data_IF_802419602226
#
_entry.id   IF_802419602226
#
_cell.length_a   1.000
_cell.length_b   1.000
_cell.length_c   1.000
_cell.angle_alpha   90.00
_cell.angle_beta   90.00
_cell.angle_gamma   90.00
#
_symmetry.space_group_name_H-M   'P 1'
#
loop_
_entity.id
_entity.type
_entity.pdbx_description
1 polymer ?
#
# COMPACT_ATOMS: atom_id res chain seq x y z
N UNK A 1 7.14 -19.10 -9.68
CA UNK A 1 5.54 -18.51 -10.14
C UNK A 1 5.70 -18.22 -11.46
N UNK A 2 5.14 -18.57 -12.46
CA UNK A 2 4.91 -17.36 -13.73
C UNK A 2 5.38 -16.23 -13.02
N UNK A 3 6.19 -15.50 -14.03
CA UNK A 3 6.11 -13.78 -13.32
C UNK A 3 4.82 -13.19 -14.04
N UNK A 4 4.81 -11.94 -13.66
CA UNK A 4 2.96 -11.37 -13.94
C UNK A 4 4.28 -9.96 -14.37
N UNK A 5 3.26 -9.67 -15.26
CA UNK A 5 3.86 -8.32 -15.65
C UNK A 5 2.94 -7.03 -14.86
N UNK A 6 3.96 -5.51 -14.60
CA UNK A 6 3.12 -4.42 -14.04
C UNK A 6 2.91 -3.47 -15.23
N UNK A 7 2.18 -3.68 -15.97
CA UNK A 7 2.06 -3.25 -17.39
C UNK A 7 2.22 -1.70 -17.48
N UNK A 8 1.16 -1.40 -16.00
CA UNK A 8 0.66 0.15 -15.71
C UNK A 8 1.02 0.46 -14.39
N UNK A 9 1.20 1.33 -13.32
CA UNK A 9 0.99 1.83 -12.67
C UNK A 9 0.54 3.02 -12.25
N UNK A 10 0.17 3.68 -10.76
CA UNK A 10 -0.21 4.98 -10.38
C UNK A 10 -0.24 4.58 -8.97
N UNK A 11 -0.12 5.60 -8.12
CA UNK A 11 -0.14 6.04 -7.36
C UNK A 11 -0.51 7.56 -6.57
N UNK A 12 -1.13 8.23 -5.61
CA UNK A 12 -1.43 9.51 -5.21
C UNK A 12 -1.60 9.26 -3.51
N UNK A 13 -0.72 10.14 -2.63
CA UNK A 13 -0.59 10.16 -1.06
C UNK A 13 -0.55 11.65 -1.34
N UNK A 14 0.00 11.79 -0.22
CA UNK A 14 0.52 13.12 0.61
C UNK A 14 1.51 13.37 -0.13
N UNK A 15 2.00 12.63 -1.07
CA UNK A 15 3.29 13.38 -1.53
C UNK A 15 3.18 13.76 -3.10
N UNK A 16 2.31 13.53 -3.09
CA UNK A 16 1.24 14.45 -4.57
C UNK A 16 0.23 13.93 -5.85
N UNK A 17 -0.16 13.99 -6.44
CA UNK A 17 -0.83 13.35 -7.76
C UNK A 17 -0.07 12.36 -8.90
N UNK A 18 0.13 11.14 -8.92
CA UNK A 18 0.54 10.40 -9.96
C UNK A 18 2.67 9.78 -9.41
N UNK A 19 2.74 9.28 -10.30
CA UNK A 19 4.56 8.62 -9.92
C UNK A 19 5.37 9.91 -10.61
N UNK A 20 4.70 10.61 -10.99
CA UNK A 20 6.21 11.48 -11.07
C UNK A 20 6.46 12.61 -9.95
N UNK A 21 4.95 13.11 -9.31
CA UNK A 21 5.36 13.59 -8.16
C UNK A 21 5.57 12.86 -6.90
N UNK A 22 5.34 11.44 -6.85
CA UNK A 22 5.95 10.68 -5.84
C UNK A 22 7.47 10.29 -6.04
N UNK A 23 7.89 10.42 -7.34
CA UNK A 23 9.32 9.90 -7.44
C UNK A 23 9.73 11.16 -6.97
N UNK A 24 9.88 12.30 -7.53
CA UNK A 24 10.47 13.53 -7.12
C UNK A 24 10.25 13.64 -5.53
N UNK A 25 9.44 13.35 -4.99
CA UNK A 25 9.39 13.31 -3.73
C UNK A 25 10.17 12.45 -2.75
N UNK A 26 10.49 11.05 -3.32
CA UNK A 26 11.14 10.53 -2.48
C UNK A 26 12.90 10.77 -3.26
N UNK A 27 12.95 11.30 -4.02
CA UNK A 27 14.40 11.78 -4.41
C UNK A 27 14.84 12.90 -3.83
N UNK A 28 13.96 14.06 -3.77
CA UNK A 28 14.14 14.76 -2.80
C UNK A 28 13.97 14.74 -1.04
N UNK A 29 13.52 13.18 -0.55
CA UNK A 29 13.46 13.15 0.47
C UNK A 29 12.77 14.26 1.57
N UNK A 30 11.54 14.09 0.69
CA UNK A 30 10.37 15.16 1.10
C UNK A 30 9.48 14.09 1.85
N UNK A 31 9.12 15.27 2.88
CA UNK A 31 7.95 14.22 4.05
C UNK A 31 6.79 14.96 3.39
N UNK A 32 5.31 14.33 3.16
CA UNK A 32 4.18 15.01 2.98
C UNK A 32 3.49 15.10 4.26
N UNK A 33 4.61 14.80 5.29
CA UNK A 33 3.52 14.68 6.88
C UNK A 33 3.15 16.35 7.13
N UNK A 34 2.29 16.45 7.50
CA UNK A 34 1.70 17.80 8.12
C UNK A 34 1.08 17.85 9.52
N UNK A 35 1.14 18.57 10.05
CA UNK A 35 0.61 18.67 11.43
C UNK A 35 -1.12 18.28 11.63
N UNK A 36 -1.89 17.48 11.90
CA UNK A 36 -2.87 16.77 11.83
C UNK A 36 -3.65 18.02 11.99
N UNK A 37 -4.70 18.55 11.08
CA UNK A 37 -5.84 19.45 11.30
C UNK A 37 -6.95 18.81 10.87
N UNK A 38 -6.88 17.29 10.58
CA UNK A 38 -7.97 16.47 9.58
C UNK A 38 -9.55 16.91 10.55
N UNK A 39 -10.61 16.97 10.11
CA UNK A 39 -12.10 17.08 10.31
C UNK A 39 -11.87 17.86 11.58
N UNK A 40 -12.67 17.19 13.06
CA UNK A 40 -12.67 17.62 14.20
C UNK A 40 -11.38 17.15 15.30
N UNK A 41 -10.33 16.49 14.45
CA UNK A 41 -9.67 16.44 15.22
C UNK A 41 -8.65 16.90 16.53
N UNK A 42 -8.43 16.18 17.37
CA UNK A 42 -7.62 17.37 18.25
C UNK A 42 -6.84 16.51 19.21
N UNK A 43 -5.64 15.81 18.23
CA UNK A 43 -4.27 15.05 18.91
C UNK A 43 -3.29 16.22 18.66
N UNK A 44 -2.19 15.39 18.99
CA UNK A 44 -0.88 15.97 19.47
C UNK A 44 -0.24 14.99 18.15
N UNK A 45 -0.17 14.89 16.90
CA UNK A 45 0.38 14.36 15.87
C UNK A 45 0.25 14.85 14.45
N UNK A 46 0.78 14.13 13.45
CA UNK A 46 1.40 14.75 12.10
C UNK A 46 0.06 13.65 11.57
N UNK A 47 0.16 13.88 10.09
CA UNK A 47 -1.17 12.97 9.17
C UNK A 47 -0.59 13.22 7.41
N UNK A 48 -0.81 12.02 7.08
CA UNK A 48 -0.40 12.12 5.15
C UNK A 48 -1.63 12.43 4.89
N UNK A 49 -2.09 14.05 4.99
CA UNK A 49 -3.35 14.21 3.73
C UNK A 49 -3.43 14.26 2.10
N UNK A 50 -4.49 13.86 1.58
CA UNK A 50 -4.08 14.00 0.05
C UNK A 50 -5.05 15.34 -0.23
N UNK A 51 -4.12 16.08 -0.90
CA UNK A 51 -4.87 17.23 -0.99
C UNK A 51 -6.21 17.33 -2.27
N UNK A 52 -7.20 18.35 -1.87
CA UNK A 52 -8.11 17.86 -3.00
C UNK A 52 -9.25 16.90 -3.02
N UNK A 53 -9.16 16.08 -2.15
CA UNK A 53 -10.16 14.97 -2.03
C UNK A 53 -11.75 15.09 -2.18
N UNK A 54 -11.72 16.18 -1.40
CA UNK A 54 -13.02 16.59 -0.94
C UNK A 54 -13.78 17.29 -2.26
N UNK A 55 -12.98 17.86 -3.26
CA UNK A 55 -13.06 18.57 -4.49
C UNK A 55 -13.41 17.44 -5.35
N UNK A 56 -12.98 16.52 -5.88
CA UNK A 56 -13.52 15.28 -6.15
C UNK A 56 -15.24 15.56 -6.29
N UNK A 57 -15.77 15.64 -7.85
CA UNK A 57 -17.16 14.85 -7.89
C UNK A 57 -17.43 13.87 -8.30
N UNK A 58 -18.21 12.58 -8.12
CA UNK A 58 -18.47 11.41 -8.66
C UNK A 58 -19.40 11.56 -9.68
N UNK A 59 -19.10 10.74 -10.83
CA UNK A 59 -19.78 10.95 -12.12
C UNK A 59 -21.50 10.56 -11.67
N UNK A 60 -22.38 10.95 -12.47
CA UNK A 60 -24.12 10.69 -11.43
C UNK A 60 -23.85 9.47 -11.70
N UNK A 61 -23.57 8.38 -12.60
CA UNK A 61 -23.32 7.05 -12.18
C UNK A 61 -23.16 6.35 -11.13
N UNK A 62 -22.07 6.84 -10.57
CA UNK A 62 -21.43 6.48 -9.47
C UNK A 62 -21.94 7.37 -8.26
N UNK A 63 -22.72 8.13 -8.22
CA UNK A 63 -23.13 9.15 -7.00
C UNK A 63 -23.42 8.32 -5.50
N UNK A 64 -24.10 7.04 -5.50
CA UNK A 64 -24.38 6.26 -4.87
C UNK A 64 -22.77 5.58 -3.62
N UNK A 65 -21.88 5.91 -4.52
CA UNK A 65 -21.05 5.36 -4.04
C UNK A 65 -19.88 6.60 -3.21
N UNK A 66 -20.76 8.06 -3.27
CA UNK A 66 -20.05 9.28 -2.75
C UNK A 66 -19.69 9.37 -1.32
N UNK A 67 -18.17 8.82 -1.15
CA UNK A 67 -17.12 8.96 0.30
C UNK A 67 -15.79 9.24 0.37
N UNK A 68 -15.42 9.91 0.97
CA UNK A 68 -13.97 10.22 0.82
C UNK A 68 -13.14 9.33 0.15
N UNK A 69 -13.20 7.77 0.79
CA UNK A 69 -12.58 6.94 0.27
C UNK A 69 -12.79 6.36 -1.08
N UNK A 70 -13.66 6.90 -1.81
CA UNK A 70 -13.83 6.60 -3.47
C UNK A 70 -13.35 7.67 -3.87
N UNK A 71 -13.87 9.01 -3.53
CA UNK A 71 -12.95 10.21 -3.91
C UNK A 71 -11.66 10.17 -4.74
N UNK A 72 -10.86 9.80 -3.43
CA UNK A 72 -9.40 9.14 -3.58
C UNK A 72 -9.57 8.16 -4.13
N UNK A 73 -9.87 7.59 -4.51
CA UNK A 73 -9.78 6.32 -5.44
C UNK A 73 -10.06 6.82 -6.78
N UNK A 74 -10.97 7.82 -6.97
CA UNK A 74 -11.10 8.26 -8.24
C UNK A 74 -10.34 9.10 -9.08
N UNK A 75 -9.67 10.05 -8.18
CA UNK A 75 -8.70 11.00 -8.21
C UNK A 75 -7.36 10.35 -8.29
N UNK A 76 -7.25 8.92 -7.93
CA UNK A 76 -5.95 7.99 -8.06
C UNK A 76 -5.97 7.74 -9.58
N UNK A 77 -6.95 7.17 -10.05
CA UNK A 77 -7.47 6.35 -11.15
C UNK A 77 -7.05 7.49 -12.39
N UNK A 78 -7.42 8.77 -11.82
CA UNK A 78 -7.31 9.94 -12.98
C UNK A 78 -5.62 9.92 -13.18
N UNK A 79 -4.60 10.03 -12.65
CA UNK A 79 -3.55 9.95 -12.81
C UNK A 79 -2.77 8.97 -13.88
N UNK A 80 -1.74 9.15 -14.68
CA UNK A 80 -0.81 8.62 -15.23
C UNK A 80 -1.29 7.79 -16.06
N UNK A 81 -2.54 8.29 -16.83
CA UNK A 81 -2.97 7.64 -17.89
C UNK A 81 -3.41 6.13 -17.82
N UNK A 82 -3.52 5.51 -16.19
CA UNK A 82 -4.14 4.29 -16.03
C UNK A 82 -5.49 4.11 -16.47
N UNK A 83 -6.57 4.91 -16.66
CA UNK A 83 -7.97 4.24 -17.00
C UNK A 83 -7.64 3.88 -18.74
N UNK A 84 -6.60 4.58 -19.83
CA UNK A 84 -5.95 4.51 -20.66
C UNK A 84 -5.65 3.12 -21.11
N UNK A 85 -4.67 2.48 -20.20
CA UNK A 85 -4.22 1.30 -19.86
C UNK A 85 -4.86 0.17 -19.84
N UNK A 86 -6.19 0.55 -18.83
CA UNK A 86 -7.14 -0.74 -18.95
C UNK A 86 -8.13 -0.50 -19.74
N UNK A 87 -8.24 0.10 -20.51
CA UNK A 87 -9.40 0.11 -21.70
C UNK A 87 -8.62 -0.63 -22.63
N UNK A 88 -7.08 -0.24 -22.54
CA UNK A 88 -5.97 -1.17 -23.70
C UNK A 88 -5.95 -2.51 -23.61
N UNK A 89 -5.87 -3.04 -22.29
CA UNK A 89 -6.17 -4.04 -21.86
C UNK A 89 -7.76 -4.58 -21.50
N UNK A 90 -8.77 -3.88 -21.47
CA UNK A 90 -10.21 -4.32 -22.21
C UNK A 90 -10.25 -4.84 -23.32
N UNK A 91 -9.73 -3.80 -24.39
CA UNK A 91 -9.66 -4.43 -25.75
C UNK A 91 -8.79 -5.40 -26.23
N UNK A 92 -8.05 -5.93 -25.29
CA UNK A 92 -7.38 -7.03 -25.66
C UNK A 92 -8.08 -8.45 -25.52
N UNK A 93 -8.87 -8.51 -24.04
CA UNK A 93 -8.83 -9.48 -22.98
C UNK A 93 -10.56 -9.38 -23.18
N UNK A 94 -10.79 -8.51 -23.05
CA UNK A 94 -12.84 -8.59 -22.99
C UNK A 94 -12.46 -7.96 -21.30
N UNK A 95 -13.93 -7.17 -21.26
CA UNK A 95 -14.39 -6.61 -20.19
C UNK A 95 -14.65 -7.74 -18.73
N UNK A 96 -14.54 -8.71 -19.15
CA UNK A 96 -15.57 -10.45 -18.53
C UNK A 96 -13.89 -10.74 -17.73
N UNK A 97 -12.53 -10.21 -18.39
CA UNK A 97 -11.69 -10.92 -18.28
C UNK A 97 -10.74 -9.98 -17.63
N UNK A 98 -10.56 -8.90 -17.24
CA UNK A 98 -10.41 -7.94 -16.08
C UNK A 98 -10.88 -7.93 -15.07
N UNK A 99 -10.04 -8.20 -14.13
CA UNK A 99 -10.57 -8.18 -12.44
C UNK A 99 -10.57 -7.15 -11.72
N UNK A 100 -10.93 -6.69 -10.39
CA UNK A 100 -10.56 -5.50 -10.30
C UNK A 100 -10.42 -6.25 -8.40
N UNK A 101 -8.72 -6.37 -7.61
CA UNK A 101 -8.74 -6.77 -6.70
C UNK A 101 -8.35 -5.88 -5.53
N UNK A 102 -8.86 -5.34 -4.35
CA UNK A 102 -7.98 -4.28 -4.20
C UNK A 102 -8.09 -4.35 -2.15
N UNK A 103 -7.03 -3.84 -1.84
CA UNK A 103 -6.89 -3.63 -0.50
C UNK A 103 -7.54 -2.43 0.72
N UNK A 104 -8.20 -2.68 1.58
CA UNK A 104 -8.68 -1.29 1.94
C UNK A 104 -8.89 -1.59 3.87
N UNK A 105 -8.54 -0.80 4.49
CA UNK A 105 -9.09 -1.01 6.12
C UNK A 105 -9.73 -0.03 6.63
N UNK A 106 -9.90 0.86 5.74
CA UNK A 106 -11.04 1.96 6.15
C UNK A 106 -12.40 2.49 5.51
N UNK A 107 -11.95 1.82 3.63
CA UNK A 107 -13.06 2.08 2.99
C UNK A 107 -14.07 3.63 3.44
N UNK A 108 -15.94 3.47 3.50
CA UNK A 108 -16.46 4.83 4.14
C UNK A 108 -16.59 5.14 5.38
N UNK A 109 -15.55 4.71 6.28
CA UNK A 109 -15.64 4.65 7.52
C UNK A 109 -15.92 6.70 8.03
N UNK A 110 -15.65 7.16 7.23
CA UNK A 110 -15.18 8.45 7.94
C UNK A 110 -17.35 9.24 7.61
N UNK A 111 -17.87 8.44 6.11
CA UNK A 111 -19.35 8.61 5.92
C UNK A 111 -19.96 8.17 7.29
N UNK A 112 -19.60 6.85 7.51
CA UNK A 112 -20.27 6.23 8.82
C UNK A 112 -20.41 7.49 10.23
N UNK A 113 -19.03 7.84 10.43
CA UNK A 113 -19.05 8.60 11.41
C UNK A 113 -19.77 9.86 11.45
N UNK A 114 -20.01 10.64 10.29
CA UNK A 114 -20.49 11.60 10.32
C UNK A 114 -22.28 11.47 10.00
N UNK A 115 -22.46 10.49 9.34
CA UNK A 115 -23.83 9.76 10.03
C UNK A 115 -24.12 9.72 11.48
N UNK A 116 -23.63 8.98 11.70
CA UNK A 116 -23.43 8.78 13.60
C UNK A 116 -24.05 10.05 14.18
N UNK A 117 -22.91 11.24 13.87
CA UNK A 117 -22.78 12.40 14.25
C UNK A 117 -24.44 13.19 13.84
N UNK A 118 -24.91 13.01 12.76
CA UNK A 118 -25.94 13.66 12.43
C UNK A 118 -27.47 12.47 12.99
N UNK A 119 -27.53 11.61 13.89
CA UNK A 119 -28.14 10.53 14.09
C UNK A 119 -29.73 11.38 14.71
N UNK A 120 -30.67 11.55 14.18
CA UNK A 120 -32.20 11.42 15.01
C UNK A 120 -31.93 10.73 16.74
N UNK A 121 -31.69 12.39 17.45
CA UNK A 121 -31.65 12.03 18.73
C UNK A 121 -32.41 11.15 19.71
N UNK A 122 -33.90 11.61 19.23
CA UNK A 122 -35.22 11.02 19.63
C UNK A 122 -35.27 9.82 19.57
N UNK A 123 -34.97 9.33 18.17
CA UNK A 123 -35.25 7.81 17.59
C UNK A 123 -33.88 6.71 17.35
N UNK A 124 -32.30 7.78 17.55
CA UNK A 124 -31.66 6.94 17.04
C UNK A 124 -31.20 6.62 15.83
N UNK A 125 -32.19 6.71 14.63
CA UNK A 125 -31.79 6.27 13.12
C UNK A 125 -30.70 7.58 12.99
N UNK A 126 -30.21 6.95 11.80
CA UNK A 126 -29.46 7.75 11.26
C UNK A 126 -29.86 8.59 9.46
N UNK A 127 -29.50 9.33 9.59
CA UNK A 127 -30.00 9.72 7.64
C UNK A 127 -30.08 9.27 6.93
N UNK A 128 -31.11 9.61 5.89
CA UNK A 128 -31.85 8.30 5.26
C UNK A 128 -31.37 8.34 3.99
N UNK A 129 -30.45 9.41 3.33
CA UNK A 129 -29.06 9.42 2.68
C UNK A 129 -28.20 8.53 2.72
N UNK A 130 -27.44 7.97 4.37
CA UNK A 130 -26.69 7.80 4.29
C UNK A 130 -27.05 6.02 3.82
N UNK A 131 -26.22 5.43 2.85
CA UNK A 131 -26.02 3.74 2.87
C UNK A 131 -24.76 3.76 3.12
N UNK A 132 -24.83 2.07 3.63
CA UNK A 132 -24.16 1.57 4.29
C UNK A 132 -23.40 0.66 3.11
N UNK A 133 -23.92 0.21 2.22
CA UNK A 133 -23.40 -0.74 1.52
C UNK A 133 -22.64 -0.52 0.05
N UNK A 134 -23.06 1.33 -0.32
CA UNK A 134 -21.99 1.73 -1.47
C UNK A 134 -21.14 2.63 -0.94
N UNK A 135 -21.14 2.96 0.87
CA UNK A 135 -20.33 3.65 1.51
C UNK A 135 -18.77 2.67 2.63
N UNK A 136 -19.45 2.69 3.51
CA UNK A 136 -18.82 1.63 4.66
C UNK A 136 -18.81 0.39 4.46
N UNK A 137 -19.02 -0.28 3.50
CA UNK A 137 -18.88 -1.73 3.65
C UNK A 137 -17.67 -2.04 2.47
N UNK A 138 -16.99 -3.03 2.91
CA UNK A 138 -15.28 -3.18 2.60
C UNK A 138 -15.39 -3.22 0.85
N UNK A 139 -16.57 -3.89 0.83
CA UNK A 139 -16.86 -4.28 -0.72
C UNK A 139 -17.20 -3.02 -1.70
N UNK A 140 -17.20 -1.51 -1.39
CA UNK A 140 -17.86 -0.67 -1.86
C UNK A 140 -16.65 0.12 -2.90
N UNK A 141 -15.59 -0.07 -2.03
CA UNK A 141 -14.51 0.20 -3.17
C UNK A 141 -14.31 -0.49 -4.34
N UNK A 142 -13.97 -1.95 -4.24
CA UNK A 142 -14.15 -2.49 -5.31
C UNK A 142 -15.05 -2.27 -6.21
N UNK A 143 -16.63 -2.21 -5.87
CA UNK A 143 -17.71 -1.89 -6.88
C UNK A 143 -17.35 -1.17 -7.41
N UNK A 144 -17.45 0.33 -6.95
CA UNK A 144 -16.86 1.03 -7.18
C UNK A 144 -15.95 1.31 -8.69
N UNK A 145 -14.65 1.22 -8.14
CA UNK A 145 -13.54 1.21 -9.40
C UNK A 145 -13.84 0.41 -10.37
N UNK A 146 -14.79 -1.18 -10.15
CA UNK A 146 -15.00 -1.70 -11.42
C UNK A 146 -15.68 -1.03 -12.05
N UNK A 147 -17.02 -0.13 -11.68
CA UNK A 147 -18.02 0.88 -12.11
C UNK A 147 -17.57 1.73 -12.89
N UNK A 148 -16.45 2.64 -11.91
CA UNK A 148 -15.58 3.75 -13.02
C UNK A 148 -14.36 3.01 -13.86
N UNK A 149 -14.39 2.01 -13.94
CA UNK A 149 -13.35 1.55 -15.28
C UNK A 149 -14.53 0.62 -16.22
N UNK A 150 -15.49 0.70 -16.19
CA UNK A 150 -16.31 -0.36 -16.68
C UNK A 150 -15.95 -1.68 -16.99
N UNK A 151 -15.98 -2.47 -15.98
CA UNK A 151 -15.30 -3.99 -16.22
C UNK A 151 -16.72 -4.29 -15.29
N UNK A 152 -16.51 -5.60 -15.89
CA UNK A 152 -17.57 -6.91 -15.57
C UNK A 152 -17.43 -8.04 -15.16
N UNK A 153 -15.54 -7.90 -14.98
CA UNK A 153 -14.43 -9.45 -14.63
C UNK A 153 -15.02 -9.48 -13.02
N UNK A 154 -14.65 -10.37 -12.43
CA UNK A 154 -14.57 -10.28 -10.73
C UNK A 154 -13.86 -9.66 -10.32
N UNK A 155 -14.31 -8.88 -8.91
CA UNK A 155 -13.84 -8.31 -7.87
C UNK A 155 -13.70 -8.44 -6.92
N UNK A 156 -12.69 -8.11 -5.91
CA UNK A 156 -12.80 -8.95 -4.23
C UNK A 156 -12.07 -8.02 -3.99
N UNK A 157 -11.96 -7.31 -2.23
CA UNK A 157 -11.45 -6.99 -1.48
C UNK A 157 -10.65 -7.66 -0.80
N UNK A 158 -9.66 -7.05 -0.01
CA UNK A 158 -8.76 -8.05 1.03
C UNK A 158 -9.07 -6.77 1.88
N UNK A 159 -9.79 -7.04 3.06
CA UNK A 159 -8.90 -6.67 4.27
C UNK A 159 -8.03 -7.40 5.52
N UNK A 160 -7.25 -7.19 5.40
CA UNK A 160 -6.14 -7.65 6.36
C UNK A 160 -5.04 -6.65 6.95
N UNK A 161 -5.57 -5.61 7.94
CA UNK A 161 -5.06 -4.78 8.03
C UNK A 161 -4.37 -4.07 7.01
N UNK A 162 -2.68 -3.83 7.91
CA UNK A 162 -2.02 -2.78 7.07
C UNK A 162 -1.07 -3.81 5.72
N UNK A 163 -1.94 -5.59 5.28
CA UNK A 163 -1.09 -6.31 4.72
C UNK A 163 -2.24 -6.33 3.43
N UNK A 164 -3.13 -5.90 3.33
CA UNK A 164 -4.70 -5.81 2.67
C UNK A 164 -4.32 -5.55 1.44
N UNK A 165 -3.39 -4.88 0.71
CA UNK A 165 -2.93 -4.30 -1.12
C UNK A 165 -1.72 -4.92 -1.47
N UNK A 166 -1.23 -5.42 -0.62
CA UNK A 166 -0.01 -6.34 -0.75
C UNK A 166 -0.68 -8.21 -0.98
N UNK A 167 -1.74 -8.40 -0.28
CA UNK A 167 -2.28 -9.77 -0.74
C UNK A 167 -3.20 -9.92 -1.75
N UNK A 168 -3.44 -8.36 -2.30
CA UNK A 168 -4.59 -9.11 -3.41
C UNK A 168 -3.90 -8.51 -5.03
N UNK A 169 -2.41 -8.72 -4.52
CA UNK A 169 -1.41 -9.48 -6.11
C UNK A 169 -1.50 -10.84 -6.06
N UNK A 170 -1.35 -11.30 -4.70
CA UNK A 170 -1.36 -13.40 -4.76
C UNK A 170 -2.84 -13.09 -5.23
N UNK A 171 -4.14 -12.46 -4.75
CA UNK A 171 -5.05 -12.94 -4.81
C UNK A 171 -5.50 -12.93 -6.56
N UNK A 172 -4.73 -11.97 -7.32
CA UNK A 172 -5.28 -11.55 -8.69
C UNK A 172 -4.51 -12.54 -9.11
N UNK A 173 -2.89 -13.03 -8.83
CA UNK A 173 -2.08 -13.64 -9.38
C UNK A 173 -2.63 -15.59 -9.44
N UNK A 174 -3.41 -15.55 -8.62
CA UNK A 174 -3.77 -17.12 -8.09
C UNK A 174 -5.27 -16.79 -9.18
N UNK A 175 -5.97 -16.17 -9.59
CA UNK A 175 -6.75 -15.90 -10.56
C UNK A 175 -6.26 -16.14 -12.22
N UNK A 176 -5.55 -15.43 -12.24
CA UNK A 176 -4.87 -15.52 -13.88
C UNK A 176 -4.29 -16.47 -13.76
N UNK A 177 -3.29 -17.45 -12.97
CA UNK A 177 -2.86 -18.93 -12.79
C UNK A 177 -4.29 -19.54 -13.17
N UNK A 178 -4.99 -19.34 -12.89
CA UNK A 178 -6.77 -20.53 -12.95
C UNK A 178 -7.32 -19.92 -14.17
N UNK A 179 -6.23 -19.31 -15.21
CA UNK A 179 -7.32 -19.10 -16.36
C UNK A 179 -8.93 -18.27 -15.86
N UNK A 180 -8.45 -17.86 -15.10
CA UNK A 180 -10.55 -17.62 -14.78
C UNK A 180 -10.29 -15.70 -15.06
N UNK A 181 -9.20 -15.20 -15.61
CA UNK A 181 -8.89 -13.72 -15.93
C UNK A 181 -7.56 -13.38 -16.69
N UNK A 182 -7.56 -12.62 -17.12
CA UNK A 182 -6.05 -12.38 -18.00
C UNK A 182 -5.31 -11.10 -17.59
N UNK A 183 -6.33 -10.33 -17.48
CA UNK A 183 -5.71 -8.79 -16.19
C UNK A 183 -6.01 -8.34 -15.13
N UNK A 184 -5.81 -8.30 -13.83
CA UNK A 184 -6.16 -7.24 -12.80
C UNK A 184 -5.83 -5.91 -12.95
N UNK A 185 -6.44 -5.02 -12.30
CA UNK A 185 -6.34 -3.71 -11.50
C UNK A 185 -6.36 -4.45 -10.21
N UNK A 186 -5.22 -4.20 -9.46
CA UNK A 186 -4.81 -5.01 -8.12
C UNK A 186 -4.43 -3.24 -7.42
N UNK A 187 -4.45 -3.00 -6.05
CA UNK A 187 -4.30 -2.05 -5.73
C UNK A 187 -4.78 -1.73 -4.33
N UNK A 188 -4.70 -0.51 -3.62
CA UNK A 188 -5.76 -0.18 -2.50
C UNK A 188 -5.88 1.15 -2.33
N UNK A 189 -6.72 1.26 -1.67
CA UNK A 189 -7.29 2.62 -0.82
C UNK A 189 -7.50 2.54 0.50
N UNK A 190 -6.72 3.89 1.49
CA UNK A 190 -7.42 3.94 2.65
C UNK A 190 -7.31 5.68 2.67
N UNK A 191 -8.76 6.12 3.05
CA UNK A 191 -8.55 8.06 3.46
C UNK A 191 -8.56 7.95 5.13
N UNK A 192 -8.14 9.42 5.22
CA UNK A 192 -8.33 9.48 6.81
C UNK A 192 -9.74 9.29 7.44
N UNK A 193 -9.86 9.08 8.58
CA UNK A 193 -11.05 9.02 9.22
C UNK A 193 -10.70 9.15 10.58
N UNK A 194 -11.48 9.45 11.64
CA UNK A 194 -11.41 9.48 13.08
C UNK A 194 -11.08 8.90 14.00
N UNK A 195 -11.87 7.38 13.44
CA UNK A 195 -11.92 6.48 14.27
C UNK A 195 -10.40 5.43 14.26
N UNK A 196 -9.74 5.43 12.99
CA UNK A 196 -8.10 5.54 12.77
C UNK A 196 -7.61 5.99 13.63
N UNK A 197 -7.59 7.50 13.30
CA UNK A 197 -6.77 8.13 14.50
C UNK A 197 -7.04 8.25 15.96
N UNK A 198 -7.88 8.93 16.23
CA UNK A 198 -8.45 7.97 18.10
C UNK A 198 -7.95 6.34 17.98
N UNK A 199 -8.69 5.76 17.79
CA UNK A 199 -8.35 4.24 17.64
C UNK A 199 -6.64 3.76 17.75
N UNK A 200 -5.77 4.41 16.98
CA UNK A 200 -4.22 4.04 17.18
C UNK A 200 -3.69 4.73 18.11
N UNK A 201 -4.29 6.16 18.06
CA UNK A 201 -4.34 6.92 19.56
C UNK A 201 -4.38 5.57 21.13
N UNK A 202 -5.60 5.58 21.10
CA UNK A 202 -6.24 4.84 22.44
C UNK A 202 -4.84 3.31 22.10
N UNK A 203 -4.74 2.95 21.37
CA UNK A 203 -3.45 2.18 21.60
C UNK A 203 -1.95 2.53 21.94
N UNK A 204 -1.88 3.67 22.00
CA UNK A 204 -0.59 4.30 22.40
C UNK A 204 0.44 4.21 21.07
N UNK A 205 0.10 3.95 19.91
CA UNK A 205 0.69 3.51 18.85
C UNK A 205 0.95 5.49 17.66
N UNK A 206 0.56 6.37 18.24
CA UNK A 206 0.64 7.56 17.61
C UNK A 206 1.77 8.02 17.97
N UNK A 207 2.23 8.51 17.11
CA UNK A 207 3.69 9.84 17.08
C UNK A 207 3.11 11.42 17.08
N UNK A 208 3.59 12.25 18.19
CA UNK A 208 3.25 13.34 18.42
C UNK A 208 3.98 13.76 17.59
N UNK A 209 5.40 13.31 17.00
CA UNK A 209 5.80 14.43 15.77
C UNK A 209 5.70 13.46 14.60
N UNK A 210 6.21 14.01 13.43
CA UNK A 210 6.11 13.18 12.17
C UNK A 210 6.80 12.12 12.09
N UNK A 211 6.18 10.40 11.86
CA UNK A 211 7.06 9.46 12.28
C UNK A 211 8.15 8.81 11.70
N UNK A 212 9.13 8.54 12.68
CA UNK A 212 10.72 8.29 12.23
C UNK A 212 10.86 6.76 12.11
N UNK A 213 10.60 5.91 11.15
CA UNK A 213 11.01 4.48 11.58
C UNK A 213 12.41 4.06 11.63
N UNK A 214 12.82 2.97 11.97
CA UNK A 214 14.08 2.96 12.96
C UNK A 214 14.81 3.71 13.55
N UNK A 215 14.62 4.62 13.69
CA UNK A 215 15.21 5.91 14.61
C UNK A 215 14.96 5.50 16.39
N UNK A 216 16.32 5.91 16.61
CA UNK A 216 16.45 6.14 18.44
C UNK A 216 15.23 5.92 19.48
N UNK A 217 14.87 7.21 18.59
CA UNK A 217 13.60 8.20 18.86
C UNK A 217 12.12 8.15 18.49
N UNK A 218 12.48 6.57 17.73
CA UNK A 218 10.83 6.08 17.38
C UNK A 218 9.94 6.42 18.52
N UNK A 219 8.65 6.61 18.27
CA UNK A 219 7.54 6.89 18.74
C UNK A 219 6.65 6.75 18.80
N UNK A 220 6.55 6.04 17.56
CA UNK A 220 4.71 5.18 16.18
C UNK A 220 4.60 6.27 15.63
N UNK A 221 3.37 5.72 14.76
CA UNK A 221 2.89 5.97 13.64
C UNK A 221 2.57 7.17 13.21
N UNK A 222 2.54 8.27 12.12
CA UNK A 222 1.45 9.06 11.73
C UNK A 222 0.50 8.63 10.41
N UNK A 223 -0.31 8.69 10.58
CA UNK A 223 -1.28 7.99 9.51
C UNK A 223 -1.49 8.59 8.69
N UNK A 224 -1.52 8.43 7.07
CA UNK A 224 -1.70 8.80 6.32
C UNK A 224 -2.43 7.97 4.77
N UNK A 225 -2.88 8.64 4.32
CA UNK A 225 -4.21 7.94 3.44
C UNK A 225 -3.33 8.28 1.34
N UNK A 226 -3.73 7.31 1.23
CA UNK A 226 -3.60 6.60 -0.10
C UNK A 226 -4.25 5.95 -0.95
N UNK A 227 -4.11 6.25 -2.21
CA UNK A 227 -4.66 5.20 -3.31
C UNK A 227 -3.84 5.15 -4.59
N UNK A 228 -2.96 3.73 -4.95
CA UNK A 228 -2.39 3.31 -5.65
C UNK A 228 -3.08 1.77 -6.45
N UNK A 229 -2.52 1.67 -7.23
CA UNK A 229 -3.16 0.85 -8.49
C UNK A 229 -1.99 0.32 -9.32
N UNK A 230 -1.51 -0.79 -9.81
CA UNK A 230 -0.59 -1.47 -11.08
C UNK A 230 -1.99 -2.30 -11.63
N UNK A 231 -1.88 -2.12 -12.98
CA UNK A 231 -2.06 -3.08 -14.01
C UNK A 231 -1.06 -4.11 -14.25
N UNK A 232 -2.32 -5.55 -13.77
CA UNK A 232 -1.36 -6.73 -13.65
C UNK A 232 -1.77 -7.75 -14.77
N UNK A 233 -0.64 -8.42 -15.51
CA UNK A 233 -1.20 -8.92 -16.36
C UNK A 233 -0.15 -10.47 -16.96
N UNK A 234 -0.33 -11.53 -17.64
CA UNK A 234 0.70 -12.75 -17.99
C UNK A 234 1.07 -11.80 -18.90
N UNK A 235 2.34 -12.20 -18.90
CA UNK A 235 3.50 -11.91 -20.04
C UNK A 235 2.79 -12.41 -21.31
N UNK A 236 3.03 -11.24 -22.41
CA UNK A 236 2.92 -11.40 -23.99
C UNK A 236 4.37 -11.33 -24.63
N UNK A 237 4.15 -12.28 -25.62
CA UNK A 237 5.46 -11.37 -26.64
C UNK A 237 5.87 -9.87 -26.79
N UNK A 238 4.69 -9.29 -26.47
CA UNK A 238 5.10 -7.77 -26.90
C UNK A 238 5.74 -6.76 -25.64
N UNK A 239 5.93 -7.77 -24.84
CA UNK A 239 6.43 -6.72 -23.14
C UNK A 239 7.61 -6.55 -23.49
N UNK A 240 8.44 -5.16 -23.24
CA UNK A 240 9.88 -5.26 -23.36
C UNK A 240 10.30 -5.78 -21.93
N UNK A 241 11.63 -5.94 -22.41
CA UNK A 241 12.69 -6.66 -21.18
C UNK A 241 12.93 -5.91 -19.99
N UNK A 242 12.58 -4.46 -20.26
CA UNK A 242 12.48 -3.70 -19.19
C UNK A 242 11.72 -3.06 -17.99
N UNK A 243 10.51 -4.36 -18.22
CA UNK A 243 9.40 -3.78 -17.53
C UNK A 243 9.23 -4.39 -16.35
N UNK A 244 8.71 -3.71 -15.45
CA UNK A 244 8.72 -4.53 -13.72
C UNK A 244 8.02 -5.81 -13.68
N UNK A 245 7.66 -6.42 -13.10
CA UNK A 245 7.48 -7.30 -12.80
C UNK A 245 7.22 -8.17 -11.47
N UNK A 246 6.56 -8.58 -11.26
CA UNK A 246 5.95 -9.88 -9.80
C UNK A 246 6.38 -10.97 -10.18
N UNK A 247 7.59 -10.89 -9.29
CA UNK A 247 8.08 -12.41 -9.09
C UNK A 247 7.75 -13.09 -8.43
N UNK A 248 7.16 -13.08 -7.05
CA UNK A 248 6.91 -13.77 -5.47
C UNK A 248 6.33 -13.03 -5.07
N UNK A 249 5.38 -13.92 -4.48
CA UNK A 249 4.35 -13.26 -3.37
C UNK A 249 4.65 -14.88 -1.95
N UNK A 250 4.89 -14.02 -1.04
CA UNK A 250 4.39 -14.63 0.55
C UNK A 250 3.22 -14.14 1.53
N UNK A 251 2.87 -15.43 1.70
CA UNK A 251 1.88 -14.62 2.61
C UNK A 251 2.08 -15.42 4.30
N UNK A 252 1.96 -15.12 5.44
CA UNK A 252 1.56 -15.68 6.10
C UNK A 252 1.42 -15.30 7.47
N UNK A 253 0.73 -16.03 8.84
CA UNK A 253 -0.31 -15.44 10.11
C UNK A 253 1.35 -15.80 11.00
N UNK A 254 1.08 -14.60 12.38
CA UNK A 254 2.00 -14.60 13.44
C UNK A 254 1.50 -15.51 14.27
N UNK A 255 0.18 -15.49 14.27
CA UNK A 255 -0.69 -16.51 15.37
C UNK A 255 -0.43 -16.14 16.85
N UNK A 256 0.08 -14.58 17.01
CA UNK A 256 0.95 -14.65 18.37
C UNK A 256 -0.04 -14.04 19.20
N UNK A 257 -0.50 -12.58 18.43
CA UNK A 257 -1.11 -11.09 19.17
C UNK A 257 -2.34 -10.24 18.62
N UNK A 258 -3.25 -9.91 18.32
CA UNK A 258 -4.21 -9.04 17.95
C UNK A 258 -3.18 -7.92 17.38
N UNK A 259 -2.50 -7.11 17.72
CA UNK A 259 -1.96 -5.75 17.56
C UNK A 259 -0.30 -5.71 17.66
N UNK A 260 -0.14 -6.91 18.54
CA UNK A 260 1.70 -6.85 18.74
C UNK A 260 2.37 -7.97 17.34
N UNK A 261 3.48 -7.78 16.78
CA UNK A 261 3.84 -8.66 16.10
C UNK A 261 4.84 -9.50 16.56
N UNK A 262 5.32 -10.56 16.65
CA UNK A 262 5.46 -12.05 17.12
C UNK A 262 7.05 -11.60 17.49
N UNK A 263 7.39 -11.42 18.48
CA UNK A 263 9.17 -10.45 18.84
C UNK A 263 9.93 -11.09 17.93
N UNK A 264 10.27 -12.17 18.05
CA UNK A 264 11.29 -12.56 17.09
C UNK A 264 11.21 -12.50 15.42
N UNK A 265 10.03 -11.70 15.12
CA UNK A 265 9.58 -12.00 13.35
C UNK A 265 9.39 -12.95 12.73
N UNK A 266 8.90 -13.97 13.50
CA UNK A 266 8.81 -15.59 13.22
C UNK A 266 7.66 -15.08 11.76
N UNK A 267 6.71 -14.74 11.40
CA UNK A 267 6.01 -14.54 10.61
C UNK A 267 6.70 -13.74 9.69
N UNK A 268 6.98 -12.50 9.91
CA UNK A 268 7.57 -11.71 9.19
C UNK A 268 8.59 -12.54 8.32
N UNK A 269 9.40 -12.97 8.93
CA UNK A 269 10.63 -13.81 8.14
C UNK A 269 9.68 -15.04 7.61
N UNK A 270 8.65 -16.04 7.93
CA UNK A 270 7.74 -16.83 7.23
C UNK A 270 7.86 -16.22 5.43
N UNK A 271 6.63 -15.07 5.85
CA UNK A 271 6.34 -14.40 4.50
C UNK A 271 7.73 -14.15 3.42
N UNK A 272 8.62 -13.36 4.18
CA UNK A 272 9.98 -13.27 2.99
C UNK A 272 10.03 -14.40 2.15
N UNK A 273 10.64 -15.72 2.92
CA UNK A 273 11.03 -17.07 2.90
C UNK A 273 10.00 -16.93 1.61
N UNK A 274 8.98 -17.27 1.76
CA UNK A 274 7.37 -17.74 1.40
C UNK A 274 7.61 -16.73 -0.26
N UNK A 275 8.14 -15.45 0.07
CA UNK A 275 7.97 -14.92 -1.34
C UNK A 275 9.23 -15.27 -2.26
N UNK A 276 10.71 -15.20 -1.34
CA UNK A 276 11.81 -16.12 -2.35
C UNK A 276 11.71 -17.06 -2.65
N UNK A 277 10.88 -17.84 -2.00
CA UNK A 277 10.64 -19.82 -2.62
C UNK A 277 9.78 -19.27 -4.22
N UNK A 278 8.69 -18.16 -3.94
CA UNK A 278 7.75 -18.38 -4.78
C UNK A 278 8.89 -17.47 -6.00
N UNK A 279 9.81 -16.94 -5.97
CA UNK A 279 10.09 -16.37 -6.74
C UNK A 279 11.38 -17.22 -7.75
N UNK A 280 12.14 -18.21 -6.65
CA UNK A 280 13.08 -19.14 -7.05
C UNK A 280 14.54 -18.26 -7.13
N UNK A 281 14.46 -17.34 -6.01
CA UNK A 281 15.06 -16.26 -5.59
C UNK A 281 16.40 -16.96 -4.18
N UNK A 282 17.18 -16.54 -4.13
CA UNK A 282 18.17 -16.84 -2.89
C UNK A 282 18.39 -15.39 -2.07
N UNK A 283 18.30 -15.09 -0.68
CA UNK A 283 18.16 -13.46 -0.39
C UNK A 283 19.46 -13.14 -0.82
N UNK A 284 20.70 -13.12 -1.04
CA UNK A 284 21.30 -12.40 -2.04
C UNK A 284 20.98 -12.10 -3.05
N UNK A 285 20.11 -12.21 -3.48
CA UNK A 285 20.13 -11.41 -4.64
C UNK A 285 19.01 -10.39 -4.92
N UNK A 286 18.91 -10.14 -3.58
CA UNK A 286 17.70 -9.21 -3.13
C UNK A 286 19.00 -7.74 -2.87
N UNK A 287 18.66 -6.66 -4.05
CA UNK A 287 19.34 -5.80 -3.79
C UNK A 287 18.69 -4.42 -2.78
N UNK A 288 17.34 -4.62 -2.72
CA UNK A 288 16.99 -3.20 -1.72
C UNK A 288 15.46 -3.92 -1.01
N UNK A 289 15.31 -3.87 0.30
CA UNK A 289 13.96 -4.10 0.80
C UNK A 289 13.57 -2.82 1.04
N UNK A 290 11.95 -2.60 0.66
CA UNK A 290 11.66 -1.59 1.60
C UNK A 290 10.40 -2.50 2.45
N UNK A 291 10.90 -2.18 3.70
CA UNK A 291 10.60 -2.47 5.03
C UNK A 291 9.18 -1.89 5.32
N UNK A 292 8.39 -2.68 6.08
CA UNK A 292 7.11 -2.16 6.86
C UNK A 292 7.30 -0.89 7.75
N UNK A 293 8.33 -0.88 8.67
CA UNK A 293 8.98 0.15 9.22
C UNK A 293 7.84 1.13 9.64
N UNK A 294 7.18 0.82 10.65
CA UNK A 294 6.10 1.83 10.85
C UNK A 294 6.33 2.72 12.30
N UNK A 295 7.87 2.74 12.52
CA UNK A 295 8.17 3.82 13.88
C UNK A 295 7.79 2.96 14.78
N UNK A 296 6.76 2.35 14.76
CA UNK A 296 7.09 1.49 16.14
C UNK A 296 7.53 0.82 16.75
N UNK A 297 8.17 0.60 17.66
CA UNK A 297 9.23 -0.21 18.59
C UNK A 297 8.90 -1.37 18.73
N UNK A 298 7.73 -2.15 18.86
CA UNK A 298 7.22 -3.86 18.47
C UNK A 298 8.08 -3.88 17.19
N UNK A 299 6.98 -3.07 16.20
CA UNK A 299 7.17 -3.60 14.64
C UNK A 299 8.71 -3.42 14.12
N UNK A 300 9.25 -2.23 14.52
CA UNK A 300 10.93 -2.35 13.54
C UNK A 300 12.04 -3.39 14.36
N UNK A 301 11.61 -3.38 16.20
CA UNK A 301 12.39 -4.57 16.45
C UNK A 301 12.00 -5.64 15.79
N UNK A 302 10.79 -6.83 15.68
CA UNK A 302 10.58 -7.98 14.98
C UNK A 302 10.99 -8.12 13.90
N UNK A 303 10.56 -6.41 12.62
CA UNK A 303 10.98 -6.77 11.73
C UNK A 303 13.03 -6.97 11.30
N UNK A 304 13.20 -6.01 12.20
CA UNK A 304 15.14 -6.14 12.22
C UNK A 304 15.27 -7.40 11.97
N UNK A 305 14.87 -8.23 13.21
CA UNK A 305 15.27 -9.91 13.33
C UNK A 305 14.99 -10.50 12.11
N UNK A 306 13.38 -10.71 12.08
CA UNK A 306 13.08 -11.25 10.20
C UNK A 306 14.16 -10.65 9.39
N UNK A 307 14.83 -9.54 9.07
CA UNK A 307 15.61 -9.10 7.77
C UNK A 307 16.79 -9.45 8.44
N UNK A 308 17.63 -9.39 9.38
CA UNK A 308 18.41 -10.18 9.49
C UNK A 308 19.05 -11.32 9.67
N UNK A 309 18.13 -12.17 9.97
CA UNK A 309 17.84 -13.41 10.15
C UNK A 309 18.40 -14.06 8.89
N UNK A 310 17.29 -13.56 7.72
CA UNK A 310 17.28 -13.84 6.20
C UNK A 310 18.76 -13.13 5.75
N UNK A 311 18.79 -11.91 5.42
CA UNK A 311 19.17 -11.19 4.58
C UNK A 311 20.86 -10.85 4.78
N UNK A 312 20.82 -11.52 5.89
CA UNK A 312 22.43 -10.11 6.78
C UNK A 312 22.24 -9.18 7.30
N UNK A 313 23.21 -8.55 7.60
CA UNK A 313 22.92 -6.80 7.54
C UNK A 313 23.63 -5.85 6.48
N UNK A 314 23.75 -6.46 5.73
CA UNK A 314 24.32 -5.62 4.48
C UNK A 314 23.36 -5.40 3.01
N UNK A 315 22.60 -5.90 2.95
CA UNK A 315 21.42 -5.87 2.24
C UNK A 315 20.31 -4.09 2.38
N UNK A 316 20.52 -3.29 2.03
CA UNK A 316 19.92 -1.95 1.51
C UNK A 316 18.80 -2.17 2.12
N UNK A 317 18.18 -1.41 3.09
CA UNK A 317 16.49 -1.04 3.20
C UNK A 317 16.46 0.06 3.67
N UNK A 318 14.83 0.75 3.92
CA UNK A 318 14.47 1.59 4.34
C UNK A 318 12.82 1.73 3.97
N UNK A 319 12.15 2.27 5.22
CA UNK A 319 10.75 2.58 5.31
C UNK A 319 10.16 3.68 4.32
N UNK A 320 9.35 4.28 3.39
CA UNK A 320 8.94 5.42 3.29
C UNK A 320 7.78 6.14 3.92
N UNK A 321 7.57 4.86 5.13
CA UNK A 321 6.19 5.98 5.68
C UNK A 321 6.26 7.13 6.40
N UNK A 322 8.17 7.21 7.02
CA UNK A 322 8.34 8.64 7.00
C UNK A 322 8.54 9.45 6.02
N UNK A 323 8.13 9.68 4.86
CA UNK A 323 7.37 10.76 3.81
C UNK A 323 5.91 10.54 3.54
N UNK A 324 5.30 9.44 3.67
CA UNK A 324 3.70 8.84 3.45
C UNK A 324 2.67 9.15 4.57
N UNK A 325 3.47 8.54 5.89
CA UNK A 325 2.47 8.03 6.59
C UNK A 325 2.34 6.83 6.31
N UNK A 326 1.60 6.17 7.42
CA UNK A 326 1.12 4.76 7.30
C UNK A 326 -0.44 4.49 6.87
N UNK A 327 -0.45 4.31 5.28
CA UNK A 327 -1.64 4.30 4.90
C UNK A 327 -2.50 3.11 4.88
N UNK A 328 -2.30 2.76 5.76
CA UNK A 328 -2.95 1.81 6.80
C UNK A 328 -3.10 0.66 5.54
N UNK A 329 -4.51 0.08 4.73
CA UNK A 329 -4.56 -0.91 4.25
C UNK A 329 -3.91 -0.97 2.45
N UNK A 330 -4.29 0.48 2.54
CA UNK A 330 -3.44 1.06 1.18
C UNK A 330 -1.90 0.74 0.62
N UNK A 331 -1.30 0.69 1.95
CA UNK A 331 0.18 0.73 2.31
C UNK A 331 1.31 -0.24 1.26
N UNK A 332 0.51 -1.46 1.34
CA UNK A 332 1.45 -2.60 0.57
C UNK A 332 0.92 -2.27 -1.21
N UNK A 333 0.01 -1.81 -1.29
CA UNK A 333 -0.16 -1.41 -3.17
C UNK A 333 0.90 -0.19 -3.13
N UNK A 334 0.58 0.81 -2.48
CA UNK A 334 1.96 2.58 -2.59
C UNK A 334 3.56 1.78 -2.57
N UNK A 335 3.88 1.07 -1.56
CA UNK A 335 4.78 0.48 -1.41
C UNK A 335 5.41 -0.04 -2.40
N UNK A 336 4.64 -1.20 -2.92
CA UNK A 336 4.62 -1.87 -4.60
C UNK A 336 4.77 -0.70 -5.96
N UNK A 337 4.15 0.05 -5.64
CA UNK A 337 4.27 1.09 -6.81
C UNK A 337 5.43 1.98 -6.36
N UNK A 338 6.17 2.51 -5.37
CA UNK A 338 7.47 2.72 -4.75
C UNK A 338 8.42 1.93 -5.40
N UNK A 339 8.19 0.37 -5.07
CA UNK A 339 9.34 -0.46 -5.43
C UNK A 339 9.75 -0.85 -7.10
N UNK A 340 8.10 -0.69 -8.21
CA UNK A 340 8.28 -0.26 -9.29
C UNK A 340 9.03 0.95 -9.62
N UNK A 341 9.18 2.37 -9.17
CA UNK A 341 9.71 3.22 -9.33
C UNK A 341 11.13 2.87 -9.05
N UNK A 342 11.74 2.22 -7.85
CA UNK A 342 12.80 2.34 -7.44
C UNK A 342 13.75 1.15 -8.75
N UNK A 343 12.56 0.39 -8.99
CA UNK A 343 13.35 -0.40 -10.23
C UNK A 343 13.35 0.44 -11.60
N UNK A 344 12.59 0.99 -11.62
CA UNK A 344 12.65 1.76 -12.91
C UNK A 344 13.56 2.77 -13.27
N UNK A 345 13.90 2.86 -11.56
CA UNK A 345 14.91 4.52 -12.15
C UNK A 345 16.37 4.55 -11.38
N UNK A 346 16.56 3.26 -10.55
CA UNK A 346 17.93 2.70 -10.23
C UNK A 346 18.04 3.52 -9.01
N UNK A 347 17.19 3.93 -8.15
CA UNK A 347 17.31 4.32 -7.29
C UNK A 347 16.65 3.57 -6.17
N UNK A 348 17.75 3.72 -4.41
CA UNK A 348 17.34 3.21 -3.40
C UNK A 348 16.87 4.38 -2.50
N UNK A 349 15.07 4.45 -1.94
CA UNK A 349 14.61 5.94 -1.30
C UNK A 349 15.32 5.47 0.37
N UNK A 350 15.24 6.78 0.61
CA UNK A 350 15.88 6.90 1.55
C UNK A 350 14.62 6.99 2.95
N UNK A 351 14.51 6.52 3.97
CA UNK A 351 13.95 6.81 5.09
C UNK A 351 14.05 8.29 5.85
N UNK A 352 13.29 9.04 5.59
CA UNK A 352 12.70 10.46 5.61
C UNK A 352 12.34 10.31 7.34
N UNK A 353 12.76 11.42 7.58
CA UNK A 353 12.82 12.11 9.42
C UNK A 353 13.42 11.10 10.19
N UNK A 354 13.78 9.98 9.94
CA UNK A 354 14.99 9.35 10.77
C UNK A 354 16.21 9.45 10.50
N UNK A 355 16.97 10.07 11.86
CA UNK A 355 18.39 11.21 12.08
C UNK A 355 19.13 10.52 12.82
N UNK A 356 18.73 9.10 13.50
CA UNK A 356 19.69 8.63 14.04
C UNK A 356 19.61 7.20 14.26
N UNK A 357 19.53 6.43 13.10
CA UNK A 357 19.31 4.99 12.84
C UNK A 357 19.71 4.38 14.60
N UNK A 358 18.96 3.37 15.02
CA UNK A 358 18.68 2.59 16.34
C UNK A 358 20.09 1.50 15.83
N UNK A 359 21.10 1.86 16.38
CA UNK A 359 22.63 0.64 16.42
C UNK A 359 21.88 -1.07 17.14
N UNK A 360 20.56 -0.56 17.67
CA UNK A 360 20.16 -2.35 18.04
C UNK A 360 19.34 -3.05 17.34
N UNK A 361 19.25 -2.14 16.27
CA UNK A 361 18.45 -2.86 15.00
C UNK A 361 19.48 -3.19 13.90
N UNK A 362 19.54 -4.67 13.59
CA UNK A 362 21.19 -5.19 12.75
C UNK A 362 20.07 -5.16 11.44
N UNK A 363 20.26 -4.08 10.69
CA UNK A 363 19.91 -3.90 9.41
C UNK A 363 20.92 -2.95 9.13
N UNK A 364 21.09 -2.93 7.37
CA UNK A 364 21.51 -1.48 6.90
C UNK A 364 20.58 -0.60 5.97
N UNK A 365 19.78 -0.05 6.92
CA UNK A 365 19.03 1.14 6.69
C UNK A 365 19.51 2.33 5.98
N UNK A 366 19.06 2.45 5.07
CA UNK A 366 19.56 3.77 4.40
C UNK A 366 18.55 5.42 5.01
N UNK A 367 19.92 6.44 5.62
CA UNK A 367 19.30 7.79 5.55
C UNK A 367 19.47 8.80 4.74
N UNK A 368 20.15 7.88 3.80
CA UNK A 368 19.95 9.01 2.46
C UNK A 368 19.61 7.80 1.04
N UNK A 369 19.58 8.48 0.14
CA UNK A 369 18.89 7.90 -1.00
C UNK A 369 20.08 7.50 -2.27
N UNK A 370 20.28 6.27 -2.28
CA UNK A 370 21.11 5.91 -2.95
C UNK A 370 20.83 5.21 -4.70
N UNK A 371 21.45 5.87 -5.45
CA UNK A 371 21.36 5.01 -7.34
C UNK A 371 22.55 3.98 -7.40
N UNK A 372 22.00 3.21 -8.22
CA UNK A 372 22.48 1.95 -8.29
C UNK A 372 21.65 0.81 -9.28
N UNK A 373 22.04 0.35 -10.30
CA UNK A 373 21.49 -1.13 -10.69
C UNK A 373 20.41 -1.96 -9.65
N UNK A 374 19.68 -1.50 -10.03
CA UNK A 374 18.69 -2.87 -9.33
C UNK A 374 17.93 -3.89 -10.09
N UNK A 375 17.96 -5.04 -9.87
CA UNK A 375 17.19 -6.04 -10.47
C UNK A 375 15.98 -6.77 -9.94
N UNK A 376 16.34 -6.76 -8.20
CA UNK A 376 15.45 -7.76 -7.52
C UNK A 376 15.08 -6.85 -6.47
N UNK A 377 14.06 -6.18 -5.71
CA UNK A 377 13.16 -5.24 -4.59
C UNK A 377 12.40 -6.39 -4.17
N UNK A 378 12.65 -6.02 -2.75
CA UNK A 378 11.11 -6.57 -1.88
C UNK A 378 10.56 -5.90 -0.78
N UNK A 379 9.08 -5.90 -0.80
CA UNK A 379 8.45 -5.13 -0.13
C UNK A 379 7.69 -5.93 1.10
N UNK A 380 7.57 -5.78 2.21
CA UNK A 380 7.41 -5.92 3.24
C UNK A 380 6.04 -5.57 3.36
N UNK A 381 5.06 -6.06 4.10
CA UNK A 381 3.70 -5.28 4.81
C UNK A 381 2.56 -6.20 5.79
N UNK A 382 2.91 -5.95 7.06
CA UNK A 382 3.26 -6.79 8.07
C UNK A 382 1.81 -6.19 9.11
N UNK A 383 0.75 -6.68 9.09
CA UNK A 383 -0.53 -6.23 9.55
C UNK A 383 -0.99 -6.92 11.14
N UNK A 384 -1.98 -5.92 11.96
CA UNK A 384 -2.53 -5.97 12.77
C UNK A 384 -2.99 -7.67 13.23
N UNK A 385 -3.39 -8.22 13.93
CA UNK A 385 -3.69 -9.67 13.90
C UNK A 385 -2.38 -10.79 13.21
N UNK A 386 -1.20 -9.88 12.92
CA UNK A 386 -0.25 -10.75 12.84
C UNK A 386 -0.50 -11.35 11.27
N UNK A 387 -1.02 -10.37 10.13
CA UNK A 387 -1.25 -10.88 8.91
C UNK A 387 -0.28 -10.41 8.11
N UNK A 388 0.56 -10.88 7.23
CA UNK A 388 1.57 -10.82 6.54
C UNK A 388 1.83 -11.01 5.40
N UNK A 389 2.57 -10.22 4.46
CA UNK A 389 2.57 -10.69 3.01
C UNK A 389 4.01 -9.70 2.92
N UNK A 390 4.93 -10.58 2.12
CA UNK A 390 5.90 -9.67 1.25
C UNK A 390 6.01 -10.08 -0.22
N UNK A 391 6.41 -9.33 -1.03
CA UNK A 391 6.45 -9.06 -2.20
C UNK A 391 7.85 -9.17 -3.26
N UNK A 392 7.91 -9.74 -3.89
CA UNK A 392 9.17 -9.37 -4.79
C UNK A 392 9.00 -8.70 -6.10
N UNK A 393 9.67 -8.00 -6.37
CA UNK A 393 9.51 -7.43 -7.73
C UNK A 393 11.02 -7.95 -9.04
N UNK A 394 10.77 -7.46 -9.81
CA UNK A 394 12.30 -7.83 -10.73
C UNK A 394 11.95 -6.91 -11.89
N UNK A 395 13.49 -6.99 -12.17
CA UNK A 395 13.12 -6.18 -13.82
C UNK A 395 14.69 -6.56 -14.53
N UNK A 396 14.17 -7.35 -15.84
CA UNK A 396 15.04 -7.72 -16.73
C UNK A 396 15.67 -6.89 -16.70
N UNK A 397 17.50 -6.60 -17.58
CA UNK A 397 17.76 -5.67 -17.91
C UNK A 397 18.05 -6.43 -19.55
N UNK A 398 17.65 -5.15 -20.38
CA UNK A 398 18.21 -5.57 -22.00
C UNK A 398 19.99 -5.41 -22.10
N UNK A 399 20.47 -7.06 -21.83
CA UNK A 399 21.83 -7.01 -21.55
C UNK A 399 22.95 -6.15 -22.06
N UNK A 400 23.98 -5.75 -21.47
CA UNK A 400 25.10 -5.05 -21.37
C UNK A 400 25.89 -6.30 -22.06
#
# INVERSE_FOLDING_TARGET
MKPLVLTHFTATSCLGRGVAATLQALRERRSGLRKCTFETVDLPTYAGEVAGVDEVVLPDSLRPFDCRNNRLALLALRQDGFVNAVEDSVRRWGRRRVGVFLGTSTSGILQCEIAYRQRDPASGSLPADFDYATTQNSFSVAAFVRGALDLDGPAAVVCSACSSSAKVFGSARRMIEAGLIDAAVVGGVDSLCLTTLYGFHALQLISPGPCRPFDVARDGISIGEAAAYALLESPSSTVGTDTVRLLGVGESSDAYHMSSPHPEGAGARAAMLHALHSAGLEPGEIDYINLHGTGTQSNDNSESRAVSSLFGTDTPSSSTKGATGHALGAAGALEAVICALALQNDFMPAGVNTTRVDPALAVRYLSETRFGPLTHVLSNSFGFGGSNCSLIFGRERSGT
#
